data_IF_912463633173
#
_entry.id   IF_912463633173
#
_cell.length_a   1.000
_cell.length_b   1.000
_cell.length_c   1.000
_cell.angle_alpha   90.00
_cell.angle_beta   90.00
_cell.angle_gamma   90.00
#
_symmetry.space_group_name_H-M   'P 1'
#
loop_
_entity.id
_entity.type
_entity.pdbx_description
1 polymer ?
#
# COMPACT_ATOMS: atom_id res chain seq x y z
N UNK A 1 -43.73 55.67 -28.67
CA UNK A 1 -42.72 55.34 -29.56
C UNK A 1 -42.17 54.18 -29.19
N UNK A 2 -42.31 53.17 -29.19
CA UNK A 2 -41.22 51.63 -28.23
C UNK A 2 -40.78 51.31 -29.09
N UNK A 3 -39.40 51.94 -29.57
CA UNK A 3 -38.46 51.07 -30.52
C UNK A 3 -38.72 49.55 -30.68
N UNK A 4 -38.86 48.58 -30.71
CA UNK A 4 -38.39 47.35 -31.07
C UNK A 4 -36.95 47.21 -31.16
N UNK A 5 -36.11 46.71 -30.59
CA UNK A 5 -35.08 46.58 -30.57
C UNK A 5 -35.11 44.56 -31.11
N UNK A 6 -35.29 44.58 -32.61
CA UNK A 6 -34.74 43.22 -33.33
C UNK A 6 -33.30 43.06 -33.01
N UNK A 7 -32.85 42.72 -32.10
CA UNK A 7 -31.48 41.93 -32.26
C UNK A 7 -31.79 40.94 -33.10
N UNK A 8 -31.29 41.52 -34.62
CA UNK A 8 -30.25 40.06 -35.09
C UNK A 8 -29.41 39.04 -34.34
N UNK A 9 -29.92 37.96 -34.21
CA UNK A 9 -28.98 37.04 -33.85
C UNK A 9 -27.76 36.99 -35.04
N UNK A 10 -26.85 37.96 -34.89
CA UNK A 10 -25.71 37.73 -35.41
C UNK A 10 -24.91 36.67 -34.98
N UNK A 11 -25.54 35.65 -35.30
CA UNK A 11 -25.16 33.90 -35.01
C UNK A 11 -23.84 33.63 -34.15
N UNK A 12 -24.71 33.39 -33.10
CA UNK A 12 -23.70 32.34 -32.34
C UNK A 12 -23.36 31.42 -33.48
N UNK A 13 -22.24 31.50 -34.43
CA UNK A 13 -22.36 30.33 -35.31
C UNK A 13 -21.49 29.17 -33.99
N UNK A 14 -23.38 28.05 -34.45
CA UNK A 14 -23.53 27.20 -33.33
C UNK A 14 -22.10 26.52 -32.54
N UNK A 15 -22.34 26.60 -31.19
CA UNK A 15 -21.31 25.82 -30.46
C UNK A 15 -21.47 24.68 -30.77
N UNK A 16 -19.42 24.26 -31.28
CA UNK A 16 -19.08 23.05 -31.65
C UNK A 16 -18.49 22.38 -31.04
N UNK A 17 -18.60 20.87 -30.57
CA UNK A 17 -17.74 20.31 -29.92
C UNK A 17 -17.41 19.44 -30.42
N UNK A 18 -15.84 19.44 -30.25
CA UNK A 18 -15.03 18.01 -30.23
C UNK A 18 -13.77 17.39 -29.90
N UNK A 19 -13.83 16.19 -30.00
CA UNK A 19 -13.06 15.89 -28.91
C UNK A 19 -11.42 15.96 -29.87
N UNK A 20 -10.14 15.54 -29.05
CA UNK A 20 -8.74 15.61 -29.25
C UNK A 20 -8.69 14.98 -30.71
N UNK A 21 -9.54 13.97 -30.88
CA UNK A 21 -9.14 13.15 -31.48
C UNK A 21 -9.90 13.02 -33.23
N UNK A 22 -11.09 13.83 -33.06
CA UNK A 22 -11.69 15.14 -33.73
C UNK A 22 -13.09 13.96 -33.74
N UNK A 23 -13.65 13.05 -33.23
CA UNK A 23 -14.91 12.15 -32.57
C UNK A 23 -15.01 12.38 -31.58
N UNK A 24 -16.24 12.94 -30.84
CA UNK A 24 -17.44 12.95 -32.11
C UNK A 24 -17.08 14.72 -32.30
N UNK A 25 -17.36 15.36 -33.92
CA UNK A 25 -17.72 16.48 -34.60
C UNK A 25 -18.76 17.14 -34.88
N UNK A 26 -19.77 17.53 -33.94
CA UNK A 26 -21.02 17.97 -33.69
C UNK A 26 -21.05 19.39 -34.32
N UNK A 27 -21.83 20.02 -35.02
CA UNK A 27 -22.05 21.27 -35.10
C UNK A 27 -23.20 21.47 -35.98
N UNK A 28 -23.97 22.71 -35.86
CA UNK A 28 -24.15 23.11 -34.15
C UNK A 28 -24.83 22.23 -33.26
N UNK A 29 -24.27 22.58 -32.38
CA UNK A 29 -25.01 21.81 -31.25
C UNK A 29 -26.20 22.04 -30.33
N UNK A 30 -26.84 21.78 -30.53
CA UNK A 30 -28.52 22.20 -30.08
C UNK A 30 -28.73 21.77 -28.26
N UNK A 31 -28.08 20.48 -27.83
CA UNK A 31 -28.14 20.20 -26.71
C UNK A 31 -26.64 19.49 -26.51
N UNK A 32 -26.51 19.31 -24.77
CA UNK A 32 -25.19 18.31 -24.00
C UNK A 32 -26.17 17.84 -22.92
N UNK A 33 -25.92 16.74 -23.14
CA UNK A 33 -26.22 15.62 -21.99
C UNK A 33 -25.30 15.19 -21.85
N UNK A 34 -25.07 15.55 -20.14
CA UNK A 34 -24.32 14.83 -19.44
C UNK A 34 -24.79 13.80 -18.47
N UNK A 35 -24.21 11.92 -18.55
CA UNK A 35 -24.79 10.90 -17.95
C UNK A 35 -24.50 10.90 -16.59
N UNK A 36 -22.77 11.03 -16.64
CA UNK A 36 -22.12 10.46 -15.88
C UNK A 36 -21.37 12.19 -14.73
N UNK A 37 -22.15 13.29 -15.19
CA UNK A 37 -21.48 14.31 -14.35
C UNK A 37 -22.37 15.59 -14.19
N UNK A 38 -22.02 16.59 -13.88
CA UNK A 38 -22.69 17.92 -12.98
C UNK A 38 -22.94 18.78 -13.75
N UNK A 39 -23.48 19.39 -14.36
CA UNK A 39 -23.86 20.37 -14.98
C UNK A 39 -24.63 21.80 -13.51
N UNK A 40 -23.71 22.74 -13.16
CA UNK A 40 -23.90 23.82 -12.43
C UNK A 40 -24.03 25.29 -13.53
N UNK A 41 -25.29 25.92 -13.17
CA UNK A 41 -24.89 27.30 -13.93
C UNK A 41 -24.81 28.24 -12.77
N UNK A 42 -23.60 28.90 -13.25
CA UNK A 42 -22.76 29.71 -12.02
C UNK A 42 -23.56 30.86 -12.71
N UNK A 43 -24.39 31.19 -13.48
CA UNK A 43 -25.17 32.43 -13.86
C UNK A 43 -24.38 33.48 -15.03
N UNK A 44 -24.58 34.55 -15.10
CA UNK A 44 -24.24 35.46 -16.33
C UNK A 44 -24.05 34.77 -17.53
N UNK A 45 -24.39 33.67 -17.96
CA UNK A 45 -24.61 32.33 -18.71
C UNK A 45 -23.18 31.73 -19.24
N UNK A 46 -22.34 31.66 -17.70
CA UNK A 46 -21.32 30.28 -17.46
C UNK A 46 -21.99 29.22 -16.56
N UNK A 47 -22.05 28.29 -17.54
CA UNK A 47 -22.15 26.87 -16.80
C UNK A 47 -20.93 25.92 -16.98
N UNK A 48 -20.63 26.06 -15.15
CA UNK A 48 -19.38 24.48 -14.92
C UNK A 48 -19.74 23.08 -15.45
N UNK A 49 -19.26 22.51 -16.18
CA UNK A 49 -19.63 21.12 -16.72
C UNK A 49 -18.24 20.20 -15.96
N UNK A 50 -18.31 19.67 -14.34
CA UNK A 50 -18.41 18.79 -14.23
C UNK A 50 -18.47 17.18 -14.63
N UNK A 51 -17.50 16.98 -15.61
CA UNK A 51 -17.35 15.47 -15.60
C UNK A 51 -16.97 14.66 -14.85
N UNK A 52 -18.06 13.81 -13.81
CA UNK A 52 -16.98 12.94 -13.67
C UNK A 52 -15.92 12.39 -14.55
N UNK A 53 -14.80 12.63 -14.01
CA UNK A 53 -13.65 11.19 -14.55
C UNK A 53 -13.81 9.94 -15.13
N UNK A 54 -13.49 9.97 -16.68
CA UNK A 54 -14.01 8.95 -16.84
C UNK A 54 -12.56 8.04 -16.67
N UNK A 55 -12.90 7.30 -15.78
CA UNK A 55 -12.06 6.72 -15.13
C UNK A 55 -11.89 6.37 -14.04
N UNK A 56 -13.15 5.39 -13.45
CA UNK A 56 -13.10 5.17 -11.94
C UNK A 56 -13.36 6.25 -10.80
N UNK A 57 -13.33 7.14 -11.26
CA UNK A 57 -13.46 8.11 -10.18
C UNK A 57 -14.21 7.96 -8.93
N UNK A 58 -14.36 7.25 -8.80
CA UNK A 58 -14.94 7.12 -7.36
C UNK A 58 -14.28 7.09 -6.25
N UNK A 59 -15.28 7.96 -5.28
CA UNK A 59 -14.36 8.45 -4.09
C UNK A 59 -13.96 7.12 -3.38
N UNK A 60 -12.82 6.63 -2.93
CA UNK A 60 -12.02 5.79 -2.30
C UNK A 60 -12.84 5.34 -1.14
N UNK A 61 -13.49 4.23 -1.14
CA UNK A 61 -14.23 3.64 0.04
C UNK A 61 -12.66 3.26 1.12
N UNK A 62 -13.84 3.48 2.58
CA UNK A 62 -12.63 3.05 3.27
C UNK A 62 -11.67 3.63 3.87
N UNK A 63 -10.87 3.74 5.17
CA UNK A 63 -10.03 4.50 5.79
C UNK A 63 -8.13 4.63 5.27
N UNK A 64 -7.62 5.51 5.48
CA UNK A 64 -6.24 5.24 4.83
C UNK A 64 -5.71 4.18 4.80
N UNK A 65 -5.00 3.37 3.87
CA UNK A 65 -4.65 1.98 3.81
C UNK A 65 -5.53 1.29 3.48
N UNK A 66 -6.53 1.37 2.96
CA UNK A 66 -7.46 -0.11 2.24
C UNK A 66 -7.15 -0.07 1.02
N UNK A 67 -7.05 -0.83 0.49
CA UNK A 67 -6.88 -1.85 -0.86
C UNK A 67 -8.29 -1.36 -1.43
N UNK A 68 -8.50 -0.71 -2.57
CA UNK A 68 -9.49 -0.68 -2.81
C UNK A 68 -10.56 -2.16 -4.14
N UNK A 69 -11.33 -2.92 -3.85
CA UNK A 69 -11.51 -3.12 -5.04
C UNK A 69 -12.69 -3.14 -5.43
N UNK A 70 -13.13 -3.95 -6.54
CA UNK A 70 -14.43 -3.43 -7.51
C UNK A 70 -15.01 -3.62 -6.68
N UNK A 71 -16.90 -2.92 -6.80
CA UNK A 71 -18.01 -2.95 -5.61
C UNK A 71 -18.62 -3.99 -6.91
N UNK A 72 -18.51 -4.52 -8.03
CA UNK A 72 -18.80 -4.73 -8.73
C UNK A 72 -20.35 -3.82 -9.80
N UNK A 73 -20.16 -2.40 -9.41
CA UNK A 73 -21.13 -1.72 -9.74
C UNK A 73 -20.71 -0.50 -10.56
N UNK A 74 -19.22 -0.45 -10.64
CA UNK A 74 -18.58 0.42 -11.20
C UNK A 74 -18.06 1.14 -9.76
N UNK A 75 -17.75 1.18 -9.07
CA UNK A 75 -17.42 2.25 -7.63
C UNK A 75 -16.42 1.04 -7.17
N UNK A 76 -15.61 1.60 -6.17
CA UNK A 76 -14.92 1.01 -4.92
C UNK A 76 -15.38 1.03 -3.79
N UNK A 77 -15.01 -0.56 -3.22
CA UNK A 77 -15.25 -1.03 -1.93
C UNK A 77 -13.82 -1.41 -1.55
N UNK A 78 -14.25 -1.24 -0.23
CA UNK A 78 -12.79 -1.94 1.11
C UNK A 78 -13.60 -2.96 1.35
N UNK A 79 -12.24 -3.96 1.70
CA UNK A 79 -12.85 -5.46 2.79
C UNK A 79 -11.78 -4.86 4.38
N UNK A 80 -12.50 -5.17 5.63
CA UNK A 80 -11.85 -4.93 6.41
C UNK A 80 -10.84 -5.91 7.02
N UNK A 81 -11.14 -6.77 6.40
CA UNK A 81 -9.66 -8.06 6.25
C UNK A 81 -8.99 -8.09 5.77
N UNK A 82 -8.54 -7.27 4.60
CA UNK A 82 -8.03 -6.79 3.62
C UNK A 82 -7.66 -5.43 3.25
N UNK A 83 -6.26 -4.86 4.04
CA UNK A 83 -5.69 -3.86 4.04
C UNK A 83 -3.86 -3.30 4.09
N UNK A 84 -3.84 -2.29 3.87
CA UNK A 84 -2.15 -1.63 4.03
C UNK A 84 -2.21 -1.15 5.27
N UNK A 85 -1.57 -1.65 6.47
CA UNK A 85 -1.37 -1.09 7.74
C UNK A 85 -0.17 0.36 7.42
N UNK A 86 -0.19 1.19 7.13
CA UNK A 86 0.97 2.34 6.57
C UNK A 86 1.26 2.44 8.05
N UNK A 87 1.19 2.09 9.12
CA UNK A 87 2.11 2.33 10.60
C UNK A 87 3.46 1.16 10.22
N UNK A 88 2.88 -0.07 10.36
CA UNK A 88 3.56 -1.26 10.55
C UNK A 88 4.32 -2.05 9.32
N UNK A 89 4.21 -0.87 7.98
CA UNK A 89 4.73 -1.65 6.57
C UNK A 89 4.10 -2.89 6.42
N UNK A 90 2.92 -3.30 6.30
CA UNK A 90 2.39 -4.82 6.42
C UNK A 90 0.64 -4.84 5.43
N UNK A 91 0.84 -5.40 4.93
CA UNK A 91 -0.96 -6.34 4.13
C UNK A 91 -1.17 -7.09 5.50
N UNK A 92 -2.56 -6.88 6.72
CA UNK A 92 -3.80 -7.65 6.78
C UNK A 92 -4.35 -8.43 5.73
N UNK A 93 -4.28 -9.38 6.28
CA UNK A 93 -5.38 -10.63 5.41
C UNK A 93 -6.14 -11.63 6.55
N UNK A 94 -7.14 -11.08 7.32
CA UNK A 94 -8.03 -11.38 7.97
C UNK A 94 -6.93 -11.67 9.44
N UNK A 95 -6.73 -13.05 9.99
CA UNK A 95 -6.22 -13.36 11.34
C UNK A 95 -4.57 -12.97 11.27
N UNK A 96 -4.89 -12.63 10.24
CA UNK A 96 -2.64 -12.79 9.64
C UNK A 96 -2.23 -11.75 8.77
N UNK A 97 -0.80 -11.44 8.89
CA UNK A 97 -0.04 -10.36 8.81
C UNK A 97 1.19 -10.55 7.66
N UNK A 98 1.23 -9.64 6.42
CA UNK A 98 2.60 -10.10 5.56
C UNK A 98 2.97 -8.78 5.61
N UNK A 99 4.64 -8.97 5.84
CA UNK A 99 4.82 -7.79 6.04
C UNK A 99 6.98 -7.78 5.50
N UNK A 100 7.24 -6.56 4.82
CA UNK A 100 9.01 -6.60 5.05
C UNK A 100 9.69 -5.98 6.08
N UNK A 101 11.06 -5.96 6.40
CA UNK A 101 11.97 -5.76 7.06
C UNK A 101 13.02 -5.06 5.87
N UNK A 102 13.80 -3.98 6.11
CA UNK A 102 14.62 -3.95 5.91
C UNK A 102 15.86 -3.53 7.15
N UNK A 103 16.73 -3.90 7.09
CA UNK A 103 17.60 -3.10 8.68
C UNK A 103 19.17 -3.32 8.17
N UNK A 104 19.80 -2.49 8.81
CA UNK A 104 21.18 -2.35 8.61
C UNK A 104 21.51 -2.72 10.27
N UNK A 105 22.55 -3.43 10.45
CA UNK A 105 22.78 -4.02 11.64
C UNK A 105 24.56 -4.06 11.97
N UNK A 106 24.57 -2.82 13.25
CA UNK A 106 26.29 -2.72 12.95
C UNK A 106 27.15 -3.77 13.64
N UNK A 107 27.12 -4.51 13.69
CA UNK A 107 28.60 -5.49 13.83
C UNK A 107 27.91 -5.97 15.91
N UNK A 108 26.96 -5.80 16.17
CA UNK A 108 26.37 -6.13 17.35
C UNK A 108 24.53 -6.57 17.46
N UNK A 109 24.54 -7.52 18.56
CA UNK A 109 23.65 -8.41 18.79
C UNK A 109 22.27 -7.03 18.56
N UNK A 110 21.33 -7.12 17.95
CA UNK A 110 20.12 -6.16 17.15
C UNK A 110 18.90 -6.79 17.05
N UNK A 111 18.07 -6.02 17.86
CA UNK A 111 16.15 -6.28 17.09
C UNK A 111 16.02 -6.25 16.07
N UNK A 112 15.81 -7.03 15.10
CA UNK A 112 15.77 -6.80 13.66
C UNK A 112 14.06 -6.83 13.79
N UNK A 113 13.44 -7.76 14.58
CA UNK A 113 11.91 -7.68 14.52
C UNK A 113 10.88 -7.50 15.59
N UNK A 114 10.05 -6.91 15.92
CA UNK A 114 9.24 -5.89 17.22
C UNK A 114 8.04 -7.02 16.93
N UNK A 115 6.83 -7.42 17.29
CA UNK A 115 5.36 -7.65 17.56
C UNK A 115 4.67 -7.77 18.63
N UNK A 116 3.84 -7.17 19.22
CA UNK A 116 2.52 -7.19 20.08
C UNK A 116 2.52 -8.81 20.49
N UNK A 117 2.60 -9.34 21.65
CA UNK A 117 2.20 -10.57 21.69
C UNK A 117 0.49 -11.02 22.00
N UNK A 118 0.32 -9.69 22.50
CA UNK A 118 -1.51 -9.43 22.57
C UNK A 118 -2.19 -9.81 21.80
N UNK A 119 -1.22 -9.55 19.82
CA UNK A 119 -2.24 -9.79 18.71
C UNK A 119 -2.05 -10.65 18.04
N UNK A 120 -0.68 -11.06 17.92
CA UNK A 120 -0.06 -11.93 17.27
C UNK A 120 0.55 -13.79 18.17
N UNK A 121 0.17 -14.53 17.85
CA UNK A 121 0.57 -16.30 18.98
C UNK A 121 2.04 -15.93 17.98
N UNK A 122 2.33 -16.39 16.59
CA UNK A 122 3.42 -17.05 16.12
C UNK A 122 3.76 -16.08 14.47
N UNK A 123 5.18 -16.48 14.41
CA UNK A 123 5.53 -15.96 13.18
C UNK A 123 6.54 -16.57 12.63
N UNK A 124 6.95 -16.34 11.00
CA UNK A 124 7.52 -17.10 10.53
C UNK A 124 8.50 -16.03 9.02
N UNK A 125 9.41 -16.47 9.44
CA UNK A 125 10.68 -15.48 8.98
C UNK A 125 11.69 -15.88 7.66
N UNK A 126 11.47 -15.66 6.80
CA UNK A 126 12.28 -15.78 5.33
C UNK A 126 13.80 -14.68 5.63
N UNK A 127 15.07 -14.73 5.53
CA UNK A 127 15.42 -13.65 6.02
C UNK A 127 17.00 -13.95 4.76
N UNK A 128 17.39 -12.59 4.63
CA UNK A 128 18.75 -12.61 3.61
C UNK A 128 19.47 -11.76 4.56
N UNK A 129 20.53 -12.76 4.45
CA UNK A 129 21.96 -11.36 5.41
C UNK A 129 22.96 -11.14 4.34
N UNK A 130 23.48 -9.99 4.61
CA UNK A 130 24.76 -9.48 3.70
C UNK A 130 25.41 -8.93 4.38
N UNK A 131 26.51 -9.38 4.55
CA UNK A 131 28.53 -8.83 5.13
C UNK A 131 28.23 -7.84 4.23
N UNK A 132 28.68 -6.25 4.54
CA UNK A 132 28.66 -5.44 3.66
C UNK A 132 30.30 -4.91 3.80
N UNK A 133 30.90 -5.95 4.14
CA UNK A 133 32.40 -5.37 4.03
C UNK A 133 33.17 -6.89 3.13
N UNK A 134 32.66 -7.67 3.99
CA UNK A 134 33.37 -9.32 3.18
C UNK A 134 32.87 -9.26 1.39
N UNK A 135 31.33 -9.12 1.43
CA UNK A 135 30.13 -9.38 0.22
C UNK A 135 29.89 -11.19 0.63
N UNK A 136 30.29 -11.28 1.62
CA UNK A 136 29.16 -12.79 2.28
C UNK A 136 27.69 -13.21 2.26
N UNK A 137 27.17 -14.29 2.31
CA UNK A 137 25.58 -13.69 2.09
C UNK A 137 24.90 -15.30 3.15
N UNK A 138 23.94 -14.52 4.16
CA UNK A 138 23.06 -16.06 4.82
C UNK A 138 22.00 -15.81 4.34
N UNK A 139 21.24 -17.19 4.31
CA UNK A 139 19.86 -16.66 3.91
C UNK A 139 19.53 -18.24 4.90
N UNK A 140 18.52 -17.71 6.25
CA UNK A 140 18.33 -18.53 6.99
C UNK A 140 16.30 -18.00 6.70
N UNK A 141 15.55 -19.62 7.39
CA UNK A 141 14.35 -19.86 7.62
C UNK A 141 14.22 -19.71 9.41
N UNK A 142 13.07 -18.86 9.68
CA UNK A 142 12.69 -19.13 11.11
C UNK A 142 11.58 -18.83 11.58
N UNK A 143 11.08 -19.79 12.41
CA UNK A 143 10.04 -20.06 13.60
C UNK A 143 9.64 -19.93 14.67
N UNK A 144 8.86 -18.61 14.79
CA UNK A 144 8.71 -18.20 16.07
C UNK A 144 7.25 -18.54 16.98
N UNK A 145 7.14 -18.89 18.27
CA UNK A 145 5.92 -19.09 19.12
C UNK A 145 5.73 -18.28 19.88
N UNK A 146 5.15 -18.12 20.93
CA UNK A 146 5.04 -17.65 22.41
C UNK A 146 4.33 -18.03 23.05
N UNK A 147 4.17 -18.51 24.52
CA UNK A 147 3.14 -19.15 25.31
C UNK A 147 2.66 -17.87 26.19
N UNK A 148 3.52 -16.64 26.05
CA UNK A 148 2.86 -15.82 26.78
C UNK A 148 3.99 -14.77 27.53
N UNK A 149 4.88 -15.84 27.94
CA UNK A 149 5.64 -15.37 28.87
C UNK A 149 7.29 -15.74 28.44
N UNK A 150 7.53 -16.96 27.62
CA UNK A 150 8.93 -17.36 26.57
C UNK A 150 8.29 -17.37 24.81
N UNK A 151 9.54 -17.12 24.27
CA UNK A 151 9.58 -17.54 23.13
C UNK A 151 10.39 -19.06 22.96
N UNK A 152 9.40 -19.47 22.11
CA UNK A 152 10.11 -21.17 21.70
C UNK A 152 10.23 -20.67 20.04
N UNK A 153 11.90 -21.01 20.00
CA UNK A 153 12.11 -20.55 18.50
C UNK A 153 12.88 -21.66 17.81
N UNK A 154 12.69 -21.73 16.07
CA UNK A 154 13.95 -22.67 15.51
C UNK A 154 14.17 -21.80 14.70
N UNK A 155 15.20 -21.77 14.23
CA UNK A 155 16.31 -21.48 12.87
C UNK A 155 16.23 -23.39 11.88
N UNK A 156 16.35 -22.58 11.09
CA UNK A 156 16.61 -23.76 9.97
C UNK A 156 16.82 -23.52 8.56
N UNK A 157 17.08 -24.08 7.38
CA UNK A 157 17.18 -23.66 5.68
C UNK A 157 18.65 -22.53 6.00
N UNK A 158 19.27 -22.81 7.26
CA UNK A 158 20.51 -22.19 6.83
C UNK A 158 21.00 -22.25 5.82
N UNK A 159 21.75 -21.24 4.55
CA UNK A 159 22.56 -21.36 3.67
C UNK A 159 23.70 -20.10 3.62
N UNK A 160 24.72 -20.14 3.40
CA UNK A 160 25.76 -19.58 3.33
C UNK A 160 26.71 -19.82 2.84
N UNK A 161 26.74 -18.31 1.90
CA UNK A 161 28.21 -18.62 0.80
C UNK A 161 29.61 -18.68 1.52
N UNK A 162 30.12 -17.96 2.55
CA UNK A 162 31.19 -17.61 3.29
C UNK A 162 31.61 -19.36 4.11
N UNK A 163 32.94 -19.68 4.57
CA UNK A 163 33.19 -20.85 5.57
C UNK A 163 32.02 -20.85 7.02
N UNK A 164 31.79 -19.94 7.15
CA UNK A 164 30.81 -20.11 8.39
C UNK A 164 29.59 -19.36 8.41
N UNK A 165 28.86 -19.14 9.12
CA UNK A 165 27.11 -18.38 9.01
C UNK A 165 27.46 -17.13 9.84
N UNK A 166 26.91 -15.86 9.20
CA UNK A 166 27.55 -14.83 9.62
C UNK A 166 26.62 -13.94 10.73
N UNK A 167 25.73 -15.09 11.50
CA UNK A 167 25.41 -14.60 12.95
C UNK A 167 24.43 -16.04 13.37
N UNK A 168 23.68 -15.56 14.34
CA UNK A 168 22.49 -16.68 14.52
C UNK A 168 21.16 -15.18 15.31
N UNK A 169 20.35 -15.93 15.19
CA UNK A 169 18.71 -15.54 15.81
C UNK A 169 18.72 -16.14 17.11
N UNK A 170 17.86 -15.18 17.99
CA UNK A 170 17.29 -15.52 19.04
C UNK A 170 15.73 -14.80 19.29
N UNK A 171 15.02 -15.31 20.41
CA UNK A 171 13.99 -14.62 20.49
C UNK A 171 13.92 -14.46 21.72
N UNK A 172 13.06 -13.24 22.27
CA UNK A 172 12.68 -12.66 23.98
C UNK A 172 11.56 -12.33 23.75
N UNK A 173 10.92 -11.66 24.86
CA UNK A 173 10.01 -11.07 25.36
C UNK A 173 10.55 -10.10 26.08
N UNK A 174 9.63 -8.75 25.67
CA UNK A 174 10.04 -7.77 26.09
C UNK A 174 9.35 -6.19 25.99
N UNK A 175 8.79 -5.92 27.07
CA UNK A 175 7.58 -5.19 27.68
C UNK A 175 6.17 -5.50 26.40
N UNK A 176 5.56 -6.46 26.88
CA UNK A 176 4.98 -7.14 25.98
C UNK A 176 4.78 -7.52 24.65
N UNK A 177 6.13 -7.95 24.07
CA UNK A 177 6.17 -7.24 22.73
C UNK A 177 7.48 -8.83 22.47
N UNK A 178 7.04 -9.90 21.55
CA UNK A 178 8.18 -10.68 20.83
C UNK A 178 8.69 -9.82 20.07
N UNK A 179 10.22 -10.60 20.33
CA UNK A 179 11.03 -9.69 19.45
C UNK A 179 12.16 -10.75 19.17
N UNK A 180 12.79 -10.81 17.66
CA UNK A 180 13.45 -11.35 16.75
C UNK A 180 15.12 -10.86 17.01
N UNK A 181 16.29 -11.18 17.30
CA UNK A 181 16.96 -10.71 17.66
C UNK A 181 18.46 -11.18 16.79
N UNK A 182 18.82 -10.78 15.98
CA UNK A 182 20.23 -11.18 15.05
C UNK A 182 21.32 -10.58 16.04
N UNK A 183 22.27 -11.73 16.21
CA UNK A 183 23.54 -11.57 16.61
C UNK A 183 24.80 -12.17 16.08
N UNK A 184 25.06 -11.21 15.43
CA UNK A 184 26.94 -11.22 14.38
C UNK A 184 27.51 -11.99 14.17
N UNK A 185 28.48 -13.02 13.90
CA UNK A 185 30.02 -13.68 14.37
C UNK A 185 30.87 -12.93 14.31
N UNK A 186 31.19 -11.49 13.57
CA UNK A 186 31.84 -10.24 13.37
C UNK A 186 31.30 -8.93 13.67
N UNK A 187 32.37 -8.06 13.80
CA UNK A 187 31.89 -6.78 14.08
C UNK A 187 31.61 -6.09 12.87
N UNK A 188 31.71 -6.55 11.46
CA UNK A 188 31.29 -6.11 10.54
C UNK A 188 29.93 -5.53 10.16
N UNK A 189 29.28 -4.88 9.52
CA UNK A 189 28.29 -3.87 9.16
C UNK A 189 27.43 -4.67 8.35
N UNK A 190 25.97 -5.50 8.75
CA UNK A 190 25.07 -6.10 7.94
C UNK A 190 23.92 -5.28 7.24
N UNK A 191 23.63 -5.85 6.53
CA UNK A 191 22.14 -5.46 5.54
C UNK A 191 21.50 -6.92 5.71
N UNK A 192 20.10 -6.68 6.59
CA UNK A 192 18.99 -7.73 6.96
C UNK A 192 18.10 -7.47 6.12
N UNK A 193 17.49 -8.12 5.11
CA UNK A 193 16.19 -8.29 4.89
C UNK A 193 15.15 -9.62 5.11
N UNK A 194 13.92 -9.16 5.48
CA UNK A 194 12.90 -10.08 6.09
C UNK A 194 11.56 -10.07 5.44
N UNK A 195 11.24 -11.18 5.17
CA UNK A 195 10.20 -11.25 4.62
C UNK A 195 9.84 -11.83 5.96
N UNK A 196 7.95 -11.70 6.08
CA UNK A 196 7.67 -11.95 7.41
C UNK A 196 5.96 -12.43 7.48
N UNK A 197 5.73 -13.34 7.97
CA UNK A 197 4.19 -13.69 8.13
C UNK A 197 4.12 -13.85 10.20
N UNK A 198 2.94 -13.09 10.25
CA UNK A 198 2.01 -13.42 11.60
C UNK A 198 0.93 -13.67 12.00
N UNK A 199 0.55 -14.59 12.59
CA UNK A 199 -0.63 -15.12 12.68
C UNK A 199 -1.37 -14.74 14.54
N UNK A 200 -2.50 -14.18 14.10
CA UNK A 200 -3.00 -14.00 15.44
C UNK A 200 -3.04 -14.85 16.31
N UNK A 201 -3.58 -14.67 17.81
CA UNK A 201 -3.81 -15.17 18.98
C UNK A 201 -5.26 -15.69 18.88
#
# INVERSE_FOLDING_TARGET
MATKYTGSNAGVEGLRIRDQDGNPNVSPVTEIRVTDGTLTDDGNGVVSLQTGGGGGGGTSSGPAGAIQLSDGAGGFANDADFDYDTTNDRINLGDSALGTIATAVPGVATVIDSWPIATYRSSRYSIQITDTVTSEYQTSEVAELHDGSNVIFNEYSILFSGLNPLGTFTGNIVAGNSQLIFTPVSANAMDIKVFRTLLEV
#
